data_IF_888438681581
#
_entry.id   IF_888438681581
#
_cell.length_a   1.000
_cell.length_b   1.000
_cell.length_c   1.000
_cell.angle_alpha   90.00
_cell.angle_beta   90.00
_cell.angle_gamma   90.00
#
_symmetry.space_group_name_H-M   'P 1'
#
loop_
_entity.id
_entity.type
_entity.pdbx_description
1 polymer ?
#
# COMPACT_ATOMS: atom_id res chain seq x y z
N UNK A 1 9.72 10.07 -17.08
CA UNK A 1 10.88 10.13 -16.35
C UNK A 1 11.24 9.15 -16.11
N UNK A 2 12.36 8.48 -15.95
CA UNK A 2 12.72 7.03 -15.09
C UNK A 2 12.50 6.99 -13.82
N UNK A 3 12.03 6.04 -13.08
CA UNK A 3 11.47 5.83 -11.73
C UNK A 3 12.45 5.52 -11.26
N UNK A 4 13.72 5.88 -10.89
CA UNK A 4 14.75 5.65 -10.14
C UNK A 4 14.24 5.41 -8.51
N UNK A 5 14.85 4.21 -8.13
CA UNK A 5 14.32 3.94 -6.72
C UNK A 5 15.77 4.13 -6.06
N UNK A 6 16.03 5.49 -5.22
CA UNK A 6 16.59 6.20 -4.63
C UNK A 6 15.87 5.66 -2.83
N UNK A 7 17.38 5.70 -2.25
CA UNK A 7 17.21 5.96 -0.62
C UNK A 7 16.35 6.79 -0.21
N UNK A 8 15.17 6.81 0.42
CA UNK A 8 15.06 8.17 1.05
C UNK A 8 15.38 8.08 2.62
N UNK A 9 14.91 9.48 3.09
CA UNK A 9 15.36 9.55 4.93
C UNK A 9 14.35 11.00 5.11
N UNK A 10 13.13 10.15 5.73
CA UNK A 10 12.53 10.69 6.59
C UNK A 10 13.00 11.95 7.08
N UNK A 11 12.44 13.57 7.46
CA UNK A 11 13.22 13.93 8.02
C UNK A 11 11.94 15.12 9.59
N UNK A 12 10.84 14.62 8.78
CA UNK A 12 9.88 15.67 9.81
C UNK A 12 8.72 14.86 9.28
N UNK A 13 7.24 15.18 10.11
CA UNK A 13 5.92 14.78 9.97
C UNK A 13 4.96 16.08 10.21
N UNK A 14 3.89 16.19 9.27
CA UNK A 14 3.00 17.06 9.48
C UNK A 14 1.71 16.13 10.08
N UNK A 15 1.20 17.01 10.80
CA UNK A 15 -0.08 16.42 11.84
C UNK A 15 -1.52 17.03 11.93
N UNK A 16 -2.58 16.43 11.84
CA UNK A 16 -3.87 17.34 12.10
C UNK A 16 -4.24 17.84 13.04
N UNK A 17 -4.97 18.29 13.60
CA UNK A 17 -5.57 18.53 15.29
C UNK A 17 -5.79 17.03 15.99
N UNK A 18 -6.14 16.18 15.67
CA UNK A 18 -6.25 15.18 16.11
C UNK A 18 -5.28 14.07 16.47
N UNK A 19 -4.04 14.40 15.63
CA UNK A 19 -2.83 13.81 15.74
C UNK A 19 -1.99 12.62 14.73
N UNK A 20 -3.30 12.59 13.85
CA UNK A 20 -2.85 11.92 12.42
C UNK A 20 -2.03 12.08 11.82
N UNK A 21 -0.90 11.91 11.24
CA UNK A 21 -0.16 12.08 10.16
C UNK A 21 -0.81 12.32 9.13
N UNK A 22 -0.69 13.45 8.19
CA UNK A 22 -0.90 13.99 6.92
C UNK A 22 0.15 13.90 6.31
N UNK A 23 1.24 14.17 6.31
CA UNK A 23 2.23 14.11 5.40
C UNK A 23 3.64 14.25 6.07
N UNK A 24 4.62 13.11 5.15
CA UNK A 24 6.22 12.86 5.50
C UNK A 24 6.94 14.02 4.71
N UNK A 25 8.27 14.74 5.11
CA UNK A 25 8.68 15.58 4.62
C UNK A 25 9.53 14.46 4.48
N UNK A 26 10.59 13.72 3.35
CA UNK A 26 11.56 13.19 3.00
C UNK A 26 12.84 13.86 2.41
N UNK A 27 13.95 13.85 2.47
CA UNK A 27 15.37 14.07 1.62
C UNK A 27 14.91 12.32 0.45
N UNK A 28 16.13 12.74 -0.22
CA UNK A 28 16.28 11.51 -0.86
C UNK A 28 18.14 11.28 -1.52
N UNK A 29 18.86 10.66 -1.46
CA UNK A 29 20.50 10.16 -2.02
C UNK A 29 20.04 10.13 -3.30
N UNK A 30 20.63 10.96 -4.07
CA UNK A 30 20.87 10.68 -5.65
C UNK A 30 21.81 9.31 -6.12
N UNK A 31 22.76 9.60 -5.36
CA UNK A 31 24.09 8.66 -5.87
C UNK A 31 23.59 7.27 -5.26
N UNK A 32 22.23 6.83 -5.19
CA UNK A 32 21.62 5.58 -4.17
C UNK A 32 21.34 4.56 -5.59
N UNK A 33 21.43 5.37 -6.69
CA UNK A 33 20.47 4.91 -8.14
C UNK A 33 20.73 3.26 -8.58
N UNK A 34 20.07 2.67 -7.77
CA UNK A 34 20.54 0.60 -7.84
C UNK A 34 21.80 0.19 -7.44
N UNK A 35 22.06 0.93 -6.21
CA UNK A 35 23.37 0.73 -5.54
C UNK A 35 23.37 1.27 -4.09
N UNK A 36 24.10 0.19 -3.16
CA UNK A 36 24.30 0.62 -1.91
C UNK A 36 24.48 1.88 -1.87
N UNK A 37 24.27 2.79 -0.40
CA UNK A 37 24.77 3.99 -0.40
C UNK A 37 26.09 4.18 -0.17
N UNK A 38 26.68 5.60 -0.88
CA UNK A 38 28.34 5.44 -0.59
C UNK A 38 28.87 5.56 0.57
N UNK A 39 28.18 5.90 1.79
CA UNK A 39 28.78 6.16 3.02
C UNK A 39 28.79 4.22 4.13
N UNK A 40 28.33 3.22 3.43
CA UNK A 40 28.11 2.09 3.50
C UNK A 40 26.67 1.98 4.64
N UNK A 41 26.19 3.01 5.10
CA UNK A 41 24.93 2.54 5.20
C UNK A 41 24.11 0.84 5.04
N UNK A 42 23.53 0.07 5.51
CA UNK A 42 22.44 -0.35 5.35
C UNK A 42 20.97 -0.18 5.50
N UNK A 43 20.27 0.01 4.18
CA UNK A 43 19.14 0.06 4.67
C UNK A 43 18.44 -1.40 4.70
N UNK A 44 17.37 -0.93 5.79
CA UNK A 44 16.76 -2.48 6.52
C UNK A 44 15.20 -3.03 5.63
N UNK A 45 15.33 -2.09 4.94
CA UNK A 45 13.81 -2.15 3.81
C UNK A 45 13.64 -1.56 2.57
N UNK A 46 12.49 -2.19 2.10
CA UNK A 46 11.95 -1.24 0.63
C UNK A 46 10.70 -1.54 0.83
N UNK A 47 10.34 -0.45 0.22
CA UNK A 47 8.78 -0.21 0.47
C UNK A 47 8.19 0.40 -1.02
N UNK A 48 7.20 0.02 -1.49
CA UNK A 48 6.20 0.51 -2.99
C UNK A 48 5.78 1.46 -2.62
N UNK A 49 5.77 2.37 -3.82
CA UNK A 49 5.44 4.10 -3.63
C UNK A 49 4.48 4.47 -4.77
N UNK A 50 3.69 4.97 -5.29
CA UNK A 50 3.24 5.61 -6.53
C UNK A 50 3.56 7.23 -6.30
N UNK A 51 4.22 7.88 -7.84
CA UNK A 51 4.12 9.76 -8.06
C UNK A 51 2.72 9.93 -7.75
N UNK A 52 2.37 10.87 -7.13
CA UNK A 52 1.64 11.21 -6.70
C UNK A 52 0.77 12.20 -7.87
N UNK A 53 1.73 12.41 -8.34
CA UNK A 53 1.58 13.56 -10.41
C UNK A 53 0.78 12.43 -10.93
N UNK A 54 0.83 11.56 -11.37
CA UNK A 54 0.60 10.78 -12.20
C UNK A 54 -0.20 9.32 -11.87
N UNK A 55 -0.44 8.80 -10.70
CA UNK A 55 -1.01 8.05 -9.85
C UNK A 55 -2.36 7.98 -10.01
N UNK A 56 -3.36 6.76 -10.15
CA UNK A 56 -4.49 6.78 -10.74
C UNK A 56 -5.74 6.27 -9.51
N UNK A 57 -6.65 6.88 -9.88
CA UNK A 57 -7.15 6.57 -8.25
C UNK A 57 -7.98 5.74 -8.69
N UNK A 58 -8.21 4.64 -8.10
CA UNK A 58 -8.82 3.01 -8.19
C UNK A 58 -9.52 2.81 -6.64
N UNK A 59 -10.62 1.94 -6.97
CA UNK A 59 -11.23 1.24 -5.59
C UNK A 59 -10.20 -0.26 -5.55
N UNK A 60 -9.93 -0.53 -4.25
CA UNK A 60 -9.27 -1.71 -3.92
C UNK A 60 -10.67 -2.35 -3.15
N UNK A 61 -10.81 -4.05 -3.88
CA UNK A 61 -11.45 -4.55 -2.84
C UNK A 61 -11.01 -6.02 -2.09
N UNK A 62 -10.57 -5.50 -1.21
CA UNK A 62 -9.47 -6.85 -0.27
C UNK A 62 -10.52 -7.90 0.60
N UNK A 63 -10.40 -8.83 -0.36
CA UNK A 63 -11.25 -10.13 0.12
C UNK A 63 -10.39 -10.85 1.31
N UNK A 64 -11.33 -11.48 2.58
CA UNK A 64 -10.69 -12.38 3.31
C UNK A 64 -11.97 -13.51 3.38
N UNK A 65 -11.55 -14.25 4.12
CA UNK A 65 -12.71 -15.85 4.35
C UNK A 65 -14.20 -14.79 4.56
N UNK A 66 -14.82 -15.38 3.71
CA UNK A 66 -16.43 -15.16 3.67
C UNK A 66 -16.80 -15.69 5.10
N UNK A 67 -16.23 -16.15 5.92
CA UNK A 67 -16.68 -17.00 7.46
C UNK A 67 -15.90 -17.07 8.40
N UNK A 68 -16.20 -16.42 9.47
CA UNK A 68 -14.99 -16.52 10.78
C UNK A 68 -14.52 -17.51 11.17
N UNK A 69 -15.75 -19.09 10.95
CA UNK A 69 -15.22 -20.63 11.42
C UNK A 69 -14.59 -21.24 10.39
N UNK A 70 -13.92 -22.19 10.62
CA UNK A 70 -13.63 -23.30 10.01
C UNK A 70 -14.74 -24.24 9.23
N UNK A 71 -15.67 -24.16 10.23
CA UNK A 71 -16.69 -25.20 9.66
C UNK A 71 -18.32 -24.29 9.92
N UNK A 72 -18.73 -23.70 9.09
CA UNK A 72 -19.76 -22.72 9.27
C UNK A 72 -21.23 -23.87 9.43
N UNK A 73 -20.96 -24.71 8.78
CA UNK A 73 -22.30 -25.64 8.14
C UNK A 73 -22.77 -26.27 9.67
N UNK A 74 -21.96 -26.12 10.99
CA UNK A 74 -22.07 -26.86 11.93
C UNK A 74 -22.53 -25.90 12.89
N UNK A 75 -22.63 -24.36 12.33
CA UNK A 75 -23.31 -23.57 13.11
C UNK A 75 -24.71 -23.79 13.59
N UNK A 76 -25.78 -23.36 14.49
CA UNK A 76 -27.07 -23.43 14.33
C UNK A 76 -27.17 -22.28 13.49
N UNK A 77 -26.87 -20.92 12.90
CA UNK A 77 -26.90 -20.03 11.91
C UNK A 77 -25.96 -19.62 11.05
N UNK A 78 -25.25 -20.16 9.96
CA UNK A 78 -24.22 -19.99 9.28
C UNK A 78 -23.91 -18.55 9.06
N UNK A 79 -25.33 -17.75 9.51
CA UNK A 79 -25.57 -16.21 8.99
C UNK A 79 -24.60 -15.40 9.95
N UNK A 80 -24.55 -16.44 11.24
CA UNK A 80 -24.34 -15.25 12.38
C UNK A 80 -22.78 -15.52 12.29
N UNK A 81 -22.48 -16.24 11.67
CA UNK A 81 -21.17 -16.87 11.56
C UNK A 81 -20.25 -16.01 10.41
N UNK A 82 -20.82 -15.43 9.60
CA UNK A 82 -20.06 -14.36 8.19
C UNK A 82 -19.30 -13.71 8.72
N UNK A 83 -18.11 -13.68 8.08
CA UNK A 83 -17.05 -12.50 8.58
C UNK A 83 -17.45 -10.93 7.99
N UNK A 84 -17.64 -10.29 8.97
CA UNK A 84 -17.69 -8.25 8.81
C UNK A 84 -16.86 -7.55 7.77
N UNK A 85 -15.58 -8.67 7.77
CA UNK A 85 -14.19 -8.28 6.94
C UNK A 85 -14.41 -8.69 5.82
N UNK A 86 -15.14 -9.52 5.65
CA UNK A 86 -14.98 -10.54 4.24
C UNK A 86 -14.76 -9.84 3.06
N UNK A 87 -15.23 -8.53 3.04
CA UNK A 87 -14.94 -7.56 1.78
C UNK A 87 -14.58 -6.27 2.76
N UNK A 88 -13.65 -5.70 2.43
CA UNK A 88 -12.81 -4.27 3.04
C UNK A 88 -12.39 -3.53 1.20
N UNK A 89 -13.68 -2.31 1.26
CA UNK A 89 -13.19 -1.60 0.14
C UNK A 89 -12.19 -0.29 0.75
N UNK A 90 -10.96 -0.28 -0.30
CA UNK A 90 -10.35 0.89 0.39
C UNK A 90 -10.31 1.71 -1.18
N UNK A 91 -9.90 3.17 -0.98
CA UNK A 91 -9.78 3.63 -2.04
C UNK A 91 -8.31 3.58 -1.54
N UNK A 92 -7.65 4.09 -2.95
CA UNK A 92 -6.20 3.62 -2.88
C UNK A 92 -5.92 5.15 -4.44
N UNK A 93 -4.48 4.59 -4.62
CA UNK A 93 -3.74 4.76 -6.02
C UNK A 93 -2.17 3.58 -6.22
N UNK A 94 -2.76 3.75 -7.64
CA UNK A 94 -2.26 2.82 -8.81
C UNK A 94 -1.57 3.47 -9.60
N UNK A 95 -0.18 2.88 -10.33
CA UNK A 95 0.83 3.06 -10.99
C UNK A 95 0.11 3.40 -12.23
N UNK A 96 0.36 4.42 -13.29
CA UNK A 96 -0.27 4.77 -14.68
C UNK A 96 -0.35 3.39 -15.23
N UNK A 97 0.64 2.42 -15.54
CA UNK A 97 0.90 1.13 -16.54
C UNK A 97 -0.61 0.43 -16.27
N UNK A 98 -1.30 0.50 -14.80
CA UNK A 98 -2.89 -0.02 -14.55
C UNK A 98 -4.18 0.39 -15.49
N UNK A 99 -4.03 1.42 -15.83
CA UNK A 99 -4.92 2.19 -16.99
C UNK A 99 -5.01 1.05 -18.29
N UNK A 100 -4.07 -0.21 -18.70
CA UNK A 100 -4.17 -0.53 -20.07
C UNK A 100 -4.55 -2.17 -19.05
N UNK A 101 -4.95 -2.00 -18.01
CA UNK A 101 -5.36 -3.36 -17.05
C UNK A 101 -6.59 -3.75 -17.88
N UNK A 102 -6.95 -5.41 -18.14
CA UNK A 102 -7.57 -6.14 -18.80
C UNK A 102 -8.00 -7.67 -17.75
N UNK A 103 -9.49 -7.00 -17.45
CA UNK A 103 -9.59 -8.63 -16.15
C UNK A 103 -9.95 -9.70 -16.64
N UNK A 104 -9.27 -10.36 -15.61
CA UNK A 104 -8.29 -12.14 -15.55
C UNK A 104 -6.98 -11.85 -16.44
N UNK A 105 -6.73 -10.46 -15.71
CA UNK A 105 -4.86 -10.59 -16.49
C UNK A 105 -4.21 -10.46 -14.78
N UNK A 106 -3.35 -11.37 -14.45
CA UNK A 106 -2.37 -10.85 -13.71
C UNK A 106 -1.34 -10.33 -13.78
#
# INVERSE_FOLDING_TARGET
>A
MPTSLNTIKAERVEKDAEGNITTIFCTYDADTLSKDPADGRKVKGVIHWVSAAHALPIEIRLYDRLFSVPNPGAAEDFLSVINPESLVIKQGYGEPSLKAAVAGKA
#
